data_IF_401543076866
#
_entry.id   IF_401543076866
#
_cell.length_a   1.000
_cell.length_b   1.000
_cell.length_c   1.000
_cell.angle_alpha   90.00
_cell.angle_beta   90.00
_cell.angle_gamma   90.00
#
_symmetry.space_group_name_H-M   'P 1'
#
loop_
_entity.id
_entity.type
_entity.pdbx_description
1 polymer ?
#
# COMPACT_ATOMS: atom_id res chain seq x y z
N UNK A 1 -0.80 -2.87 -5.53
CA UNK A 1 -1.61 -2.97 -4.13
C UNK A 1 -2.35 -4.30 -4.72
N UNK A 2 -3.11 -4.55 -5.83
CA UNK A 2 -3.67 -6.21 -6.30
C UNK A 2 -3.06 -6.60 -6.29
N UNK A 3 -1.74 -6.72 -7.09
CA UNK A 3 -0.54 -7.66 -7.53
C UNK A 3 -0.17 -8.28 -6.26
N UNK A 4 -0.13 -7.50 -4.93
CA UNK A 4 0.72 -7.86 -3.60
C UNK A 4 -0.24 -8.68 -3.00
N UNK A 5 -1.23 -8.70 -3.21
CA UNK A 5 -2.42 -9.35 -2.36
C UNK A 5 -2.61 -10.66 -3.11
N UNK A 6 -2.54 -10.83 -4.29
CA UNK A 6 -2.62 -11.81 -5.54
C UNK A 6 -1.77 -12.93 -4.66
N UNK A 7 -0.17 -12.10 -5.07
CA UNK A 7 0.69 -12.72 -4.83
C UNK A 7 0.61 -13.37 -3.71
N UNK A 8 0.14 -13.51 -2.00
CA UNK A 8 -0.02 -14.15 -1.19
C UNK A 8 -1.35 -15.54 -1.13
N UNK A 9 -1.83 -14.98 -1.61
CA UNK A 9 -3.25 -15.73 -2.22
C UNK A 9 -3.08 -16.36 -3.07
N UNK A 10 -2.24 -16.71 -4.09
CA UNK A 10 -2.14 -17.59 -5.55
C UNK A 10 -1.35 -18.84 -4.67
N UNK A 11 -0.09 -18.91 -3.64
CA UNK A 11 0.14 -20.21 -3.59
C UNK A 11 -0.52 -21.65 -3.11
N UNK A 12 -1.12 -21.03 -2.20
CA UNK A 12 -2.38 -21.53 -1.09
C UNK A 12 -3.38 -22.58 -2.11
N UNK A 13 -4.06 -21.27 -2.87
CA UNK A 13 -4.99 -21.84 -3.56
C UNK A 13 -4.87 -22.52 -4.92
N UNK A 14 -3.89 -22.53 -5.70
CA UNK A 14 -3.26 -23.46 -7.16
C UNK A 14 -2.74 -24.88 -6.22
N UNK A 15 -2.46 -24.77 -5.19
CA UNK A 15 -1.96 -25.90 -4.12
C UNK A 15 -3.43 -27.04 -3.76
N UNK A 16 -4.49 -26.34 -3.21
CA UNK A 16 -5.88 -26.56 -2.78
C UNK A 16 -6.61 -27.21 -3.91
N UNK A 17 -6.91 -26.78 -5.11
CA UNK A 17 -7.54 -26.50 -6.19
C UNK A 17 -6.95 -27.02 -7.33
N UNK A 18 -6.30 -28.27 -7.43
CA UNK A 18 -5.59 -29.28 -8.55
C UNK A 18 -6.83 -29.84 -9.31
N UNK A 19 -7.64 -29.93 -10.24
CA UNK A 19 -8.77 -30.63 -10.91
C UNK A 19 -9.62 -31.27 -9.74
N UNK A 20 -10.13 -30.17 -8.97
CA UNK A 20 -11.23 -30.34 -7.67
C UNK A 20 -12.64 -30.32 -7.62
N UNK A 21 -13.41 -31.41 -7.70
CA UNK A 21 -15.18 -30.88 -8.12
C UNK A 21 -15.35 -29.80 -6.75
N UNK A 22 -16.39 -28.97 -7.03
CA UNK A 22 -16.46 -27.66 -5.63
C UNK A 22 -17.36 -28.07 -4.91
N UNK A 23 -17.35 -28.88 -4.00
CA UNK A 23 -18.54 -29.27 -3.10
C UNK A 23 -18.53 -28.91 -1.96
N UNK A 24 -19.30 -28.81 -1.23
CA UNK A 24 -19.24 -27.98 0.26
C UNK A 24 -17.96 -28.02 0.83
N UNK A 25 -17.29 -29.24 1.16
CA UNK A 25 -16.15 -29.28 2.14
C UNK A 25 -14.84 -28.43 1.29
N UNK A 26 -15.00 -28.02 -0.44
CA UNK A 26 -14.09 -27.40 -0.85
C UNK A 26 -14.26 -25.80 -0.76
N UNK A 27 -15.75 -25.24 -0.74
CA UNK A 27 -16.08 -24.14 -0.57
C UNK A 27 -15.80 -23.45 0.99
N UNK A 28 -16.14 -24.48 1.91
CA UNK A 28 -15.38 -24.40 3.35
C UNK A 28 -13.86 -23.92 3.80
N UNK A 29 -13.00 -24.53 2.65
CA UNK A 29 -11.46 -24.72 2.66
C UNK A 29 -11.14 -23.74 1.86
N UNK A 30 -12.06 -23.37 0.76
CA UNK A 30 -11.75 -21.55 0.32
C UNK A 30 -11.49 -20.92 0.91
N UNK A 31 -12.80 -20.91 2.03
CA UNK A 31 -13.19 -19.71 3.02
C UNK A 31 -12.52 -19.76 4.44
N UNK A 32 -11.96 -21.07 4.53
CA UNK A 32 -10.82 -20.86 5.60
C UNK A 32 -9.49 -20.37 5.32
N UNK A 33 -9.11 -20.61 4.02
CA UNK A 33 -8.11 -20.06 3.18
C UNK A 33 -8.33 -18.47 2.96
N UNK A 34 -9.38 -17.54 2.59
CA UNK A 34 -9.67 -16.40 2.60
C UNK A 34 -9.49 -15.62 3.82
N UNK A 35 -10.19 -16.08 4.97
CA UNK A 35 -9.74 -15.92 6.46
C UNK A 35 -8.41 -16.11 6.74
N UNK A 36 -8.05 -16.87 6.74
CA UNK A 36 -6.21 -17.03 7.01
C UNK A 36 -5.63 -15.58 6.10
N UNK A 37 -5.75 -15.40 4.59
CA UNK A 37 -4.86 -14.32 4.16
C UNK A 37 -5.98 -13.16 4.40
N UNK A 38 -6.19 -13.04 5.62
CA UNK A 38 -6.58 -11.38 6.53
C UNK A 38 -8.17 -11.02 5.47
N UNK A 39 -8.47 -11.37 4.57
CA UNK A 39 -9.94 -10.89 3.87
C UNK A 39 -11.19 -11.07 4.87
N UNK A 40 -10.95 -11.23 6.31
CA UNK A 40 -12.27 -11.19 7.00
C UNK A 40 -12.98 -11.97 6.82
N UNK A 41 -14.10 -12.74 7.86
CA UNK A 41 -15.35 -13.40 8.12
C UNK A 41 -16.44 -12.74 7.00
N UNK A 42 -16.51 -12.00 7.17
CA UNK A 42 -17.75 -11.19 6.14
C UNK A 42 -17.44 -11.28 5.04
N UNK A 43 -16.09 -10.63 4.23
CA UNK A 43 -16.21 -10.81 2.91
C UNK A 43 -15.73 -12.30 2.48
N UNK A 44 -15.15 -12.69 2.92
CA UNK A 44 -14.68 -14.87 2.80
C UNK A 44 -15.96 -15.41 2.29
N UNK A 45 -16.95 -15.05 3.32
CA UNK A 45 -18.46 -15.85 3.36
C UNK A 45 -18.95 -15.45 2.35
N UNK A 46 -19.01 -14.04 1.75
CA UNK A 46 -19.70 -12.91 0.52
C UNK A 46 -19.06 -13.93 -0.65
N UNK A 47 -17.76 -13.78 -0.82
CA UNK A 47 -17.09 -14.42 -2.12
C UNK A 47 -17.25 -15.82 -2.15
N UNK A 48 -17.37 -16.87 -0.97
CA UNK A 48 -17.40 -18.05 -1.59
C UNK A 48 -18.83 -18.62 -1.42
N UNK A 49 -19.88 -17.50 -1.27
CA UNK A 49 -21.21 -17.73 -1.32
C UNK A 49 -21.60 -17.81 -2.53
N UNK A 50 -21.12 -16.37 -3.17
CA UNK A 50 -20.94 -15.93 -4.33
C UNK A 50 -20.52 -17.01 -5.94
N UNK A 51 -19.68 -17.33 -4.99
CA UNK A 51 -18.43 -18.83 -5.84
C UNK A 51 -19.50 -20.13 -5.87
N UNK A 52 -20.06 -20.15 -4.95
CA UNK A 52 -21.17 -21.70 -4.99
C UNK A 52 -22.28 -21.39 -5.57
N UNK A 53 -22.82 -20.13 -6.15
CA UNK A 53 -23.70 -20.19 -6.86
C UNK A 53 -23.88 -20.37 -8.29
N UNK A 54 -22.68 -19.87 -8.53
CA UNK A 54 -22.35 -20.31 -9.82
C UNK A 54 -21.81 -21.59 -10.62
N UNK A 55 -20.98 -22.03 -9.35
CA UNK A 55 -20.14 -23.23 -9.94
C UNK A 55 -20.11 -24.54 -8.94
N UNK A 56 -20.81 -25.03 -8.21
CA UNK A 56 -21.35 -25.59 -7.41
C UNK A 56 -21.51 -27.12 -7.93
N UNK A 57 -20.89 -27.80 -7.23
CA UNK A 57 -20.79 -29.47 -7.89
C UNK A 57 -19.86 -29.48 -9.77
N UNK A 58 -19.25 -28.70 -9.93
CA UNK A 58 -18.76 -28.70 -10.96
C UNK A 58 -17.00 -28.75 -11.08
N UNK A 59 -16.71 -29.66 -11.63
CA UNK A 59 -14.86 -29.55 -11.45
C UNK A 59 -14.25 -28.70 -12.18
N UNK A 60 -13.52 -27.58 -11.00
CA UNK A 60 -12.58 -26.44 -11.75
C UNK A 60 -11.13 -26.57 -11.00
N UNK A 61 -10.61 -26.11 -12.06
CA UNK A 61 -9.24 -25.79 -12.23
C UNK A 61 -8.07 -24.38 -11.47
N UNK A 62 -7.65 -25.14 -10.96
CA UNK A 62 -6.89 -23.82 -10.36
C UNK A 62 -6.68 -22.72 -10.67
N UNK A 63 -6.76 -22.11 -11.96
CA UNK A 63 -6.91 -21.04 -12.91
C UNK A 63 -8.10 -20.87 -12.91
N UNK A 64 -9.13 -20.98 -13.08
CA UNK A 64 -10.60 -21.05 -12.95
C UNK A 64 -10.91 -20.55 -11.66
N UNK A 65 -10.56 -21.13 -10.76
CA UNK A 65 -10.51 -20.29 -9.32
C UNK A 65 -9.77 -19.52 -9.05
N UNK A 66 -8.82 -19.44 -8.94
CA UNK A 66 -7.93 -17.97 -9.17
C UNK A 66 -8.72 -16.35 -9.93
N UNK A 67 -9.11 -16.82 -11.42
CA UNK A 67 -9.62 -16.08 -11.90
C UNK A 67 -11.14 -15.38 -11.18
N UNK A 68 -11.96 -16.07 -11.20
CA UNK A 68 -12.97 -15.78 -10.41
C UNK A 68 -13.17 -15.16 -8.87
N UNK A 69 -11.71 -15.38 -8.14
CA UNK A 69 -11.68 -14.94 -7.47
C UNK A 69 -10.89 -13.32 -7.54
N UNK A 70 -10.30 -13.27 -8.11
CA UNK A 70 -10.02 -12.05 -8.73
C UNK A 70 -11.09 -11.37 -9.45
N UNK A 71 -12.23 -11.70 -10.11
CA UNK A 71 -13.17 -11.00 -10.34
C UNK A 71 -14.01 -9.86 -9.47
N UNK A 72 -14.25 -11.58 -8.10
CA UNK A 72 -14.91 -11.27 -6.69
C UNK A 72 -14.47 -10.13 -5.96
N UNK A 73 -12.96 -10.24 -6.24
CA UNK A 73 -12.32 -9.13 -5.08
C UNK A 73 -12.80 -7.82 -6.33
N UNK A 74 -12.11 -8.05 -7.77
CA UNK A 74 -12.56 -6.52 -8.23
C UNK A 74 -13.87 -5.40 -7.83
N UNK A 75 -14.69 -6.37 -8.29
CA UNK A 75 -16.24 -6.55 -7.74
C UNK A 75 -16.46 -5.68 -6.30
N UNK A 76 -15.29 -5.69 -5.81
CA UNK A 76 -15.65 -5.30 -4.05
C UNK A 76 -14.87 -3.75 -4.14
N UNK A 77 -13.53 -3.99 -4.79
CA UNK A 77 -12.57 -2.87 -5.27
C UNK A 77 -13.30 -1.73 -5.77
N UNK A 78 -13.63 -2.18 -6.95
CA UNK A 78 -14.51 -0.97 -8.02
C UNK A 78 -14.68 0.31 -7.42
N UNK A 79 -15.96 -0.40 -6.36
CA UNK A 79 -16.48 1.00 -6.15
C UNK A 79 -15.81 2.22 -4.91
N UNK A 80 -14.42 1.93 -4.63
CA UNK A 80 -13.56 2.36 -3.78
C UNK A 80 -11.96 2.89 -4.55
N UNK A 81 -11.95 2.30 -5.22
CA UNK A 81 -10.72 2.08 -6.18
C UNK A 81 -10.44 3.88 -7.29
N UNK A 82 -10.40 4.73 -6.46
CA UNK A 82 -10.53 5.89 -6.62
C UNK A 82 -8.84 6.51 -7.26
N UNK A 83 -8.22 6.69 -8.66
CA UNK A 83 -7.22 7.06 -8.84
C UNK A 83 -6.64 8.29 -7.52
N UNK A 84 -5.07 8.25 -7.53
CA UNK A 84 -4.86 9.26 -6.78
C UNK A 84 -4.43 10.52 -7.74
N UNK A 85 -5.14 11.84 -7.06
CA UNK A 85 -4.93 12.90 -8.05
C UNK A 85 -4.21 14.21 -6.89
N UNK A 86 -3.23 14.53 -8.04
CA UNK A 86 -2.81 15.70 -7.18
C UNK A 86 -3.75 17.16 -7.19
N UNK A 87 -4.34 17.81 -5.82
CA UNK A 87 -5.09 18.66 -5.66
C UNK A 87 -4.43 19.85 -6.05
N UNK A 88 -4.16 20.64 -7.06
CA UNK A 88 -3.28 21.94 -7.88
C UNK A 88 -4.02 22.82 -6.83
N UNK A 89 -4.72 23.08 -6.44
CA UNK A 89 -5.67 24.26 -5.37
C UNK A 89 -4.88 24.16 -3.79
N UNK A 90 -3.70 22.84 -3.92
CA UNK A 90 -2.60 22.83 -2.41
C UNK A 90 -1.64 22.76 -3.05
N UNK A 91 -0.72 24.30 -2.65
CA UNK A 91 0.91 24.12 -2.86
C UNK A 91 1.34 24.04 -1.35
N UNK A 92 2.29 23.10 -1.06
CA UNK A 92 2.26 21.90 -1.81
C UNK A 92 0.65 21.30 -1.22
N UNK A 93 0.66 20.34 -2.43
CA UNK A 93 -0.36 19.04 -2.00
C UNK A 93 0.81 17.99 -1.17
N UNK A 94 0.18 17.70 -0.02
CA UNK A 94 1.09 17.17 1.41
C UNK A 94 0.90 15.43 1.15
N UNK A 95 1.37 14.58 0.78
CA UNK A 95 1.42 13.49 1.32
C UNK A 95 2.36 12.36 2.52
N UNK A 96 1.49 11.72 3.13
CA UNK A 96 1.81 11.41 4.36
C UNK A 96 1.84 9.96 4.13
N UNK A 97 2.89 9.12 4.23
CA UNK A 97 3.20 7.54 3.60
C UNK A 97 3.46 7.04 4.80
N UNK A 98 2.27 6.60 5.37
CA UNK A 98 2.28 5.51 6.50
C UNK A 98 2.49 4.03 6.25
N UNK A 99 2.78 3.16 7.07
CA UNK A 99 2.85 1.52 7.39
C UNK A 99 4.16 1.18 8.35
N UNK A 100 4.04 0.05 8.17
CA UNK A 100 4.44 -1.34 9.29
C UNK A 100 6.07 -0.87 8.42
N UNK A 101 7.13 -1.38 8.98
CA UNK A 101 8.78 -1.89 8.17
C UNK A 101 8.81 -2.83 7.29
N UNK A 102 8.93 -2.81 6.54
CA UNK A 102 9.24 -3.57 5.45
C UNK A 102 8.32 -3.76 4.90
N UNK A 103 7.24 -3.05 4.88
CA UNK A 103 6.00 -2.45 3.97
C UNK A 103 5.88 -1.92 2.70
N UNK A 104 7.15 -1.50 1.98
CA UNK A 104 7.99 -0.53 0.95
C UNK A 104 7.33 0.98 0.81
N UNK A 105 7.31 1.68 1.98
CA UNK A 105 6.95 3.10 2.21
C UNK A 105 7.64 3.85 0.83
N UNK A 106 9.32 3.69 1.74
CA UNK A 106 10.12 4.40 0.99
C UNK A 106 10.07 4.15 -0.51
N UNK A 107 9.84 2.64 -1.09
CA UNK A 107 10.03 2.60 -2.37
C UNK A 107 8.64 2.80 -2.87
N UNK A 108 8.18 3.11 -2.64
CA UNK A 108 6.34 3.57 -3.13
C UNK A 108 6.49 4.81 -3.10
N UNK A 109 7.15 5.52 -2.16
CA UNK A 109 7.64 7.14 -2.56
C UNK A 109 8.51 7.34 -3.44
N UNK A 110 9.31 6.68 -3.60
CA UNK A 110 10.36 7.00 -5.06
C UNK A 110 9.57 6.17 -6.24
N UNK A 111 8.78 5.32 -6.63
CA UNK A 111 8.11 5.31 -7.47
C UNK A 111 6.65 6.31 -7.66
N UNK A 112 6.08 7.09 -6.72
CA UNK A 112 5.41 7.94 -6.77
C UNK A 112 6.24 9.23 -7.25
N UNK A 113 7.00 9.66 -6.53
CA UNK A 113 7.65 10.98 -7.14
C UNK A 113 8.59 10.50 -8.80
N UNK A 114 8.64 9.51 -9.21
CA UNK A 114 8.82 9.06 -10.71
C UNK A 114 8.03 9.68 -11.67
N UNK A 115 6.63 8.79 -11.18
CA UNK A 115 5.20 9.30 -11.45
C UNK A 115 5.06 10.18 -11.90
N UNK A 116 4.65 11.35 -10.66
CA UNK A 116 4.62 12.52 -10.62
C UNK A 116 5.38 13.70 -11.65
N UNK A 117 6.79 13.57 -11.47
CA UNK A 117 7.66 13.95 -12.43
C UNK A 117 7.52 14.06 -13.52
N UNK A 118 7.17 12.82 -14.01
CA UNK A 118 6.59 12.33 -15.35
C UNK A 118 5.70 13.16 -15.56
N UNK A 119 4.29 13.46 -14.89
CA UNK A 119 3.26 14.57 -15.31
C UNK A 119 3.37 16.15 -15.23
N UNK A 120 4.97 15.95 -14.93
CA UNK A 120 5.24 17.64 -15.31
C UNK A 120 5.34 18.27 -13.44
N UNK A 121 4.70 17.71 -12.65
CA UNK A 121 5.06 17.79 -11.15
C UNK A 121 6.01 18.18 -10.54
N UNK A 122 6.70 19.23 -10.13
CA UNK A 122 7.41 19.39 -8.92
C UNK A 122 6.86 18.49 -7.39
N UNK A 123 8.24 18.03 -7.27
CA UNK A 123 8.46 16.74 -5.70
C UNK A 123 9.42 17.22 -5.19
N UNK A 124 8.98 17.47 -3.85
CA UNK A 124 10.16 17.34 -2.85
C UNK A 124 9.50 16.26 -1.45
N UNK A 125 10.50 15.26 -1.45
CA UNK A 125 10.35 14.11 0.18
C UNK A 125 10.99 14.72 1.13
N UNK A 126 10.37 14.34 2.39
CA UNK A 126 11.03 14.73 3.37
C UNK A 126 11.17 13.45 4.66
N UNK A 127 12.36 12.99 4.96
CA UNK A 127 12.67 11.56 5.68
C UNK A 127 12.54 11.57 6.55
N UNK A 128 11.41 11.84 7.36
CA UNK A 128 10.71 11.68 8.65
C UNK A 128 10.78 10.68 9.47
N UNK A 129 11.50 9.20 8.99
CA UNK A 129 12.20 8.23 9.27
C UNK A 129 13.27 8.35 10.13
N UNK A 130 13.31 9.11 11.09
CA UNK A 130 14.66 9.83 11.25
C UNK A 130 15.27 8.82 11.97
N UNK A 131 14.85 7.78 12.35
CA UNK A 131 15.26 7.00 13.47
C UNK A 131 16.23 5.91 12.29
N UNK A 132 16.04 5.80 11.59
CA UNK A 132 16.36 4.55 10.60
C UNK A 132 17.27 5.64 9.31
N UNK A 133 19.22 5.69 9.79
CA UNK A 133 19.97 6.01 8.85
C UNK A 133 19.82 5.32 7.31
N UNK A 134 19.85 4.28 7.27
CA UNK A 134 19.60 3.71 6.07
C UNK A 134 18.35 3.87 5.08
N UNK A 135 17.09 4.34 6.13
CA UNK A 135 15.82 4.86 5.09
C UNK A 135 15.97 6.14 4.79
N UNK A 136 16.81 6.88 5.46
CA UNK A 136 17.22 8.58 4.99
C UNK A 136 17.82 7.65 3.58
N UNK A 137 19.19 7.76 3.79
CA UNK A 137 20.04 7.20 2.23
C UNK A 137 19.33 6.16 1.55
N UNK A 138 18.39 5.80 1.49
CA UNK A 138 17.54 5.61 0.55
C UNK A 138 16.76 6.57 -0.04
N UNK A 139 15.87 7.32 0.85
CA UNK A 139 15.32 8.11 0.07
C UNK A 139 16.16 9.33 -0.71
N UNK A 140 17.36 9.45 -0.29
CA UNK A 140 18.33 10.56 -0.96
C UNK A 140 18.25 9.46 -2.75
N UNK A 141 19.05 8.69 -2.28
CA UNK A 141 19.23 7.92 -3.60
C UNK A 141 17.76 7.93 -4.61
N UNK A 142 16.30 7.69 -4.46
CA UNK A 142 15.59 7.93 -4.63
C UNK A 142 15.25 9.47 -5.41
N UNK A 143 15.80 10.56 -4.09
CA UNK A 143 15.75 11.86 -4.55
C UNK A 143 16.74 12.11 -5.86
N UNK A 144 18.14 11.55 -5.82
CA UNK A 144 18.73 11.29 -7.10
C UNK A 144 18.31 11.09 -8.07
N UNK A 145 17.93 10.13 -8.23
CA UNK A 145 17.35 9.29 -9.16
C UNK A 145 15.94 10.33 -9.92
N UNK A 146 14.64 10.50 -9.13
CA UNK A 146 13.90 11.22 -9.39
C UNK A 146 14.46 12.95 -9.58
N UNK A 147 15.34 13.22 -9.46
CA UNK A 147 15.49 14.63 -9.61
C UNK A 147 14.98 15.79 -8.72
N UNK A 148 14.55 15.18 -7.55
CA UNK A 148 13.52 15.63 -6.55
C UNK A 148 14.83 16.35 -5.36
N UNK A 149 14.26 17.38 -4.63
CA UNK A 149 14.97 17.48 -3.58
C UNK A 149 14.35 16.95 -2.26
N UNK A 150 15.11 16.18 -0.93
CA UNK A 150 15.16 15.25 -0.29
C UNK A 150 15.43 16.43 0.79
N UNK A 151 14.77 16.64 2.20
CA UNK A 151 15.06 17.26 3.61
C UNK A 151 14.93 15.89 4.25
N UNK A 152 16.23 16.20 5.08
CA UNK A 152 16.50 15.11 6.01
C UNK A 152 17.20 16.06 7.31
N UNK A 153 17.05 15.17 8.54
CA UNK A 153 17.38 16.05 9.59
C UNK A 153 18.37 14.93 10.19
N UNK A 154 18.75 15.16 11.61
CA UNK A 154 20.09 14.45 11.51
C UNK A 154 19.26 13.01 12.65
N UNK A 155 19.78 11.98 12.69
CA UNK A 155 19.27 10.64 12.80
C UNK A 155 18.95 11.09 14.44
N UNK A 156 17.42 10.97 14.77
CA UNK A 156 16.74 10.76 16.17
C UNK A 156 16.30 12.11 15.77
N UNK A 157 16.12 13.29 14.73
CA UNK A 157 15.82 14.46 14.91
C UNK A 157 14.03 14.00 15.16
N UNK A 158 13.51 15.15 15.78
CA UNK A 158 11.94 15.30 15.95
C UNK A 158 11.33 14.81 14.38
N UNK A 159 10.27 14.26 13.90
CA UNK A 159 9.87 13.83 12.33
C UNK A 159 8.94 14.76 12.51
N UNK A 160 7.93 15.51 13.12
CA UNK A 160 7.08 16.42 13.12
C UNK A 160 7.93 18.08 13.19
N UNK A 161 9.16 18.17 13.43
CA UNK A 161 9.41 19.45 13.31
C UNK A 161 10.20 19.43 11.63
N UNK A 162 10.95 18.20 11.45
CA UNK A 162 10.96 17.66 9.72
C UNK A 162 9.96 18.36 8.68
N UNK A 163 9.14 17.89 8.93
CA UNK A 163 7.81 17.60 8.49
C UNK A 163 7.73 19.08 8.08
N UNK A 164 7.20 19.79 9.23
CA UNK A 164 6.91 21.18 9.30
C UNK A 164 8.19 22.20 8.32
N UNK A 165 9.33 21.70 8.48
CA UNK A 165 10.33 22.72 7.80
C UNK A 165 10.37 22.31 6.48
N UNK A 166 10.23 20.77 6.13
CA UNK A 166 9.87 20.59 4.80
C UNK A 166 8.78 21.39 4.18
N UNK A 167 7.66 21.65 4.57
CA UNK A 167 6.21 22.08 4.46
C UNK A 167 6.72 23.50 3.97
N UNK A 168 6.92 23.99 4.70
CA UNK A 168 7.88 25.56 5.09
C UNK A 168 8.62 25.27 3.65
N UNK A 169 9.86 24.70 3.74
CA UNK A 169 10.49 24.88 2.28
C UNK A 169 9.64 24.41 1.33
N UNK A 170 8.98 23.61 1.42
CA UNK A 170 8.46 23.43 -0.72
C UNK A 170 7.04 24.50 -0.41
N UNK A 171 6.67 24.86 0.00
CA UNK A 171 5.47 26.32 0.30
C UNK A 171 6.36 27.43 -0.43
N UNK A 172 7.74 27.57 0.14
CA UNK A 172 8.21 29.13 0.00
C UNK A 172 8.75 28.87 -1.68
N UNK A 173 9.09 27.54 -2.36
CA UNK A 173 9.64 27.12 -3.30
C UNK A 173 8.23 26.98 -4.37
N UNK A 174 7.05 26.89 -4.54
CA UNK A 174 5.94 26.78 -4.68
C UNK A 174 6.00 25.40 -5.41
N UNK A 175 6.30 24.34 -4.67
CA UNK A 175 6.71 22.94 -5.09
C UNK A 175 5.13 22.12 -4.88
N UNK A 176 5.20 21.69 -6.01
CA UNK A 176 3.54 21.41 -6.67
C UNK A 176 3.26 19.67 -5.34
N UNK A 177 4.40 19.02 -4.91
CA UNK A 177 3.68 17.93 -4.12
C UNK A 177 4.84 17.60 -3.03
N UNK A 178 4.41 16.93 -1.72
CA UNK A 178 5.38 16.96 -0.56
C UNK A 178 5.48 15.74 -0.11
N UNK A 179 6.28 14.91 -0.30
CA UNK A 179 5.62 13.43 0.07
C UNK A 179 6.73 13.21 1.25
N UNK A 180 6.04 12.86 2.45
CA UNK A 180 6.37 12.46 3.64
C UNK A 180 6.37 11.22 4.30
N UNK A 181 8.24 10.52 4.28
CA UNK A 181 8.65 9.08 4.66
C UNK A 181 8.18 9.45 6.42
N UNK A 182 7.69 8.14 6.64
CA UNK A 182 7.67 8.03 8.11
C UNK A 182 8.00 6.70 8.63
N UNK A 183 8.04 6.60 9.95
CA UNK A 183 8.72 5.71 10.74
C UNK A 183 7.27 4.36 10.72
N UNK A 184 7.90 3.30 10.21
CA UNK A 184 7.19 1.81 10.89
C UNK A 184 7.14 0.98 11.96
N UNK A 185 7.48 1.74 13.08
CA UNK A 185 7.56 0.70 14.30
C UNK A 185 6.30 -0.18 14.90
N UNK A 186 5.88 -1.09 14.48
CA UNK A 186 4.69 -2.07 14.80
C UNK A 186 5.15 -2.37 16.33
N UNK A 187 5.97 -2.36 16.74
CA UNK A 187 6.30 -2.47 18.45
C UNK A 187 5.80 -1.98 19.37
N UNK A 188 5.89 -0.25 18.88
CA UNK A 188 5.40 0.39 19.95
C UNK A 188 3.69 1.38 19.26
N UNK A 189 2.56 0.49 18.79
CA UNK A 189 1.80 1.07 18.03
C UNK A 189 1.12 2.39 18.28
N UNK A 190 1.10 2.78 19.52
CA UNK A 190 0.53 3.65 20.16
C UNK A 190 1.64 4.71 20.37
N UNK A 191 2.49 4.76 20.21
CA UNK A 191 3.68 5.97 19.68
C UNK A 191 3.91 6.48 18.57
N UNK A 192 3.71 5.36 17.68
CA UNK A 192 3.75 5.60 16.48
C UNK A 192 2.45 6.24 15.82
N UNK A 193 1.41 5.88 16.46
CA UNK A 193 -0.02 6.55 15.66
C UNK A 193 0.42 8.08 16.65
N UNK A 194 1.01 8.33 17.94
CA UNK A 194 1.29 9.87 18.70
C UNK A 194 1.89 10.29 18.03
N UNK A 195 3.08 9.83 17.19
CA UNK A 195 4.07 10.27 16.15
C UNK A 195 3.54 10.93 14.56
N UNK A 196 2.34 10.51 14.28
CA UNK A 196 2.07 10.79 13.01
C UNK A 196 0.83 11.51 13.30
N UNK A 197 0.22 11.87 14.87
CA UNK A 197 -0.55 12.89 15.28
C UNK A 197 0.02 14.25 15.19
N UNK A 198 1.25 14.40 15.49
CA UNK A 198 1.79 15.73 15.04
C UNK A 198 2.62 15.85 13.81
N UNK A 199 3.09 15.04 12.98
CA UNK A 199 3.18 15.71 12.04
C UNK A 199 1.37 16.17 10.97
#
# INVERSE_FOLDING_TARGET
MVYLLAGMLTFPITAAFTKRRLDAAAIEELEELLIGADLGVATASKITGNFARTRFDKEVESDEVRTALAEEIEKILEPVAKPFSVDASLKPHVVLVCGVNGSGKTTSIGKLAWQLKAQGQTVMMAAADTFRAAAIEQLQIWGERTNSAVITGKPGADAAGLAYDAFAQAKSQGVDVLLIDTAGRLQNKADLMAELEKI
#
